data_IF_622293667869
#
_entry.id   IF_622293667869
#
_cell.length_a   1.000
_cell.length_b   1.000
_cell.length_c   1.000
_cell.angle_alpha   90.00
_cell.angle_beta   90.00
_cell.angle_gamma   90.00
#
_symmetry.space_group_name_H-M   'P 1'
#
loop_
_entity.id
_entity.type
_entity.pdbx_description
1 polymer ?
#
# COMPACT_ATOMS: atom_id res chain seq x y z
N UNK A 1 -36.04 18.93 -37.01
CA UNK A 1 -36.00 17.41 -36.77
C UNK A 1 -33.95 17.48 -36.95
N UNK A 2 -33.43 18.36 -37.78
CA UNK A 2 -32.15 17.85 -37.58
C UNK A 2 -30.94 18.76 -36.63
N UNK A 3 -31.33 19.86 -36.29
CA UNK A 3 -31.35 20.35 -35.23
C UNK A 3 -31.01 19.22 -34.01
N UNK A 4 -32.58 18.81 -33.82
CA UNK A 4 -32.87 18.10 -32.61
C UNK A 4 -31.56 16.68 -32.52
N UNK A 5 -31.27 16.17 -33.53
CA UNK A 5 -30.67 15.26 -33.50
C UNK A 5 -29.25 15.13 -33.49
N UNK A 6 -28.99 16.56 -34.08
CA UNK A 6 -27.26 16.66 -33.46
C UNK A 6 -27.13 17.04 -32.26
N UNK A 7 -28.05 17.85 -31.15
CA UNK A 7 -27.98 18.01 -30.04
C UNK A 7 -28.08 17.29 -29.33
N UNK A 8 -28.93 15.82 -29.78
CA UNK A 8 -28.81 14.41 -28.91
C UNK A 8 -27.67 13.79 -29.27
N UNK A 9 -26.90 13.93 -30.64
CA UNK A 9 -25.31 13.59 -30.53
C UNK A 9 -24.26 14.39 -29.77
N UNK A 10 -24.07 15.50 -29.93
CA UNK A 10 -23.35 16.39 -29.11
C UNK A 10 -23.58 15.55 -27.31
N UNK A 11 -24.64 16.02 -26.59
CA UNK A 11 -25.11 15.03 -25.47
C UNK A 11 -24.93 13.63 -25.05
N UNK A 12 -24.73 12.88 -25.83
CA UNK A 12 -24.27 11.57 -26.15
C UNK A 12 -22.43 11.47 -25.78
N UNK A 13 -21.73 12.43 -26.75
CA UNK A 13 -20.49 12.09 -26.93
C UNK A 13 -19.94 12.90 -25.91
N UNK A 14 -20.79 13.92 -24.93
CA UNK A 14 -20.61 14.37 -23.93
C UNK A 14 -20.48 13.42 -22.81
N UNK A 15 -21.79 12.67 -22.74
CA UNK A 15 -21.63 12.04 -21.50
C UNK A 15 -20.75 10.83 -21.73
N UNK A 16 -20.54 9.90 -22.93
CA UNK A 16 -19.41 9.02 -22.86
C UNK A 16 -18.25 9.36 -22.67
N UNK A 17 -17.91 10.58 -23.27
CA UNK A 17 -16.80 11.38 -22.58
C UNK A 17 -16.13 11.35 -21.25
N UNK A 18 -17.32 12.06 -19.90
CA UNK A 18 -17.49 12.20 -18.93
C UNK A 18 -17.55 10.63 -18.36
N UNK A 19 -18.53 9.71 -18.59
CA UNK A 19 -18.31 8.31 -18.06
C UNK A 19 -17.01 7.50 -18.44
N UNK A 20 -16.17 7.49 -19.63
CA UNK A 20 -14.68 6.83 -19.35
C UNK A 20 -13.72 7.67 -18.83
N UNK A 21 -14.05 8.97 -19.04
CA UNK A 21 -12.92 9.72 -17.47
C UNK A 21 -13.47 9.36 -16.28
N UNK A 22 -14.63 9.29 -15.53
CA UNK A 22 -15.12 8.46 -14.54
C UNK A 22 -14.24 7.23 -14.14
N UNK A 23 -14.41 6.36 -15.36
CA UNK A 23 -14.10 4.67 -14.89
C UNK A 23 -12.75 4.84 -15.14
N UNK A 24 -12.02 5.75 -16.02
CA UNK A 24 -10.08 5.54 -15.77
C UNK A 24 -9.72 6.30 -14.61
N UNK A 25 -10.59 7.03 -14.10
CA UNK A 25 -10.34 8.03 -12.85
C UNK A 25 -10.51 7.07 -11.61
N UNK A 26 -11.50 5.82 -11.55
CA UNK A 26 -11.76 5.19 -10.55
C UNK A 26 -10.68 3.83 -10.76
N UNK A 27 -10.15 3.37 -12.32
CA UNK A 27 -9.40 2.74 -12.27
C UNK A 27 -7.96 2.91 -11.80
N UNK A 28 -7.72 4.18 -12.35
CA UNK A 28 -6.02 4.58 -11.52
C UNK A 28 -6.27 4.01 -9.98
N UNK A 29 -7.65 5.02 -9.62
CA UNK A 29 -7.00 5.15 -8.01
C UNK A 29 -7.72 3.85 -7.03
N UNK A 30 -7.91 2.79 -8.09
CA UNK A 30 -7.93 1.51 -7.37
C UNK A 30 -6.60 0.58 -7.60
N UNK A 31 -5.95 0.86 -8.49
CA UNK A 31 -4.31 0.41 -8.78
C UNK A 31 -4.09 1.38 -7.53
N UNK A 32 -4.04 2.27 -7.17
CA UNK A 32 -3.02 3.13 -6.42
C UNK A 32 -3.03 2.40 -5.06
N UNK A 33 -4.29 2.32 -5.02
CA UNK A 33 -5.14 1.88 -3.38
C UNK A 33 -4.22 0.49 -3.25
N UNK A 34 -4.46 -0.12 -4.17
CA UNK A 34 -3.99 -1.85 -4.16
C UNK A 34 -2.34 -1.79 -4.10
N UNK A 35 -1.48 -1.01 -4.36
CA UNK A 35 0.15 -0.78 -5.03
C UNK A 35 0.29 -0.09 -3.63
N UNK A 36 -0.16 0.92 -2.83
CA UNK A 36 -0.09 1.27 -1.64
C UNK A 36 -0.43 0.49 -0.24
N UNK A 37 -1.64 -0.08 -0.54
CA UNK A 37 -1.52 -1.49 0.38
C UNK A 37 -0.07 -2.60 0.45
N UNK A 38 -0.62 -3.00 -0.69
CA UNK A 38 0.73 -4.37 -0.85
C UNK A 38 1.82 -3.75 -0.23
N UNK A 39 2.32 -2.75 -0.83
CA UNK A 39 3.61 -1.98 -0.22
C UNK A 39 3.57 -2.00 1.68
N UNK A 40 2.88 -1.00 1.59
CA UNK A 40 2.36 -1.29 3.35
C UNK A 40 1.72 -2.16 4.20
N UNK A 41 1.67 -3.49 3.44
CA UNK A 41 1.53 -4.65 3.91
C UNK A 41 2.81 -5.36 4.49
N UNK A 42 4.02 -4.85 3.09
CA UNK A 42 4.80 -5.96 3.06
C UNK A 42 5.76 -5.36 4.35
N UNK A 43 5.67 -3.80 4.26
CA UNK A 43 7.03 -3.36 5.47
C UNK A 43 6.26 -3.75 7.02
N UNK A 44 4.46 -4.17 6.99
CA UNK A 44 4.27 -4.28 8.41
C UNK A 44 4.61 -5.56 8.76
N UNK A 45 4.47 -6.77 7.54
CA UNK A 45 4.56 -8.02 7.44
C UNK A 45 6.46 -8.38 8.09
N UNK A 46 7.10 -7.36 7.13
CA UNK A 46 8.71 -7.31 7.82
C UNK A 46 9.19 -7.36 9.05
N UNK A 47 8.00 -6.36 9.54
CA UNK A 47 8.74 -5.38 10.91
C UNK A 47 7.28 -6.57 11.83
N UNK A 48 6.57 -6.87 11.52
CA UNK A 48 6.13 -8.17 12.82
C UNK A 48 7.05 -9.39 12.43
N UNK A 49 7.42 -9.62 11.31
CA UNK A 49 8.41 -10.92 11.28
C UNK A 49 9.62 -10.64 12.60
N UNK A 50 10.07 -9.45 11.68
CA UNK A 50 11.49 -9.36 12.83
C UNK A 50 11.55 -9.26 14.21
N UNK A 51 10.07 -8.54 14.99
CA UNK A 51 9.65 -8.40 16.27
C UNK A 51 9.50 -10.05 16.67
N UNK A 52 8.93 -11.11 16.11
CA UNK A 52 8.61 -11.98 16.58
C UNK A 52 10.31 -13.07 16.46
N UNK A 53 10.73 -12.83 15.54
CA UNK A 53 12.14 -13.62 15.56
C UNK A 53 13.21 -13.03 17.02
N UNK A 54 12.89 -11.45 17.01
CA UNK A 54 13.86 -11.15 18.50
C UNK A 54 13.62 -11.63 19.85
N UNK A 55 11.39 -11.83 19.84
CA UNK A 55 10.97 -12.30 20.88
C UNK A 55 11.47 -13.52 21.36
N UNK A 56 11.96 -14.55 20.21
CA UNK A 56 12.22 -15.79 20.62
C UNK A 56 14.20 -16.14 20.38
N UNK A 57 14.68 -14.64 20.54
CA UNK A 57 16.34 -14.61 20.78
C UNK A 57 16.80 -15.38 19.92
N UNK A 58 16.53 -14.72 18.31
CA UNK A 58 17.45 -14.55 17.33
C UNK A 58 18.07 -13.50 16.97
N UNK A 59 19.48 -14.03 16.84
CA UNK A 59 20.58 -12.91 16.78
C UNK A 59 19.88 -11.97 15.88
N UNK A 60 20.33 -10.83 16.05
CA UNK A 60 19.69 -9.42 15.12
C UNK A 60 20.47 -9.41 14.00
N UNK A 61 21.65 -9.95 13.76
CA UNK A 61 22.41 -10.31 12.11
C UNK A 61 21.53 -10.98 11.56
N UNK A 62 21.18 -12.51 12.50
CA UNK A 62 20.25 -13.36 11.62
C UNK A 62 18.85 -12.99 10.90
N UNK A 63 18.22 -11.92 11.80
CA UNK A 63 16.88 -11.32 11.99
C UNK A 63 16.91 -10.39 10.65
N UNK A 64 18.46 -9.33 10.47
CA UNK A 64 18.38 -9.14 9.37
C UNK A 64 18.29 -9.87 8.66
N UNK A 65 19.18 -10.59 7.77
CA UNK A 65 19.53 -11.36 6.94
C UNK A 65 18.13 -11.97 6.27
N UNK A 66 17.23 -12.33 7.39
CA UNK A 66 15.70 -13.21 6.98
C UNK A 66 15.00 -11.89 6.66
N UNK A 67 14.76 -11.39 7.18
CA UNK A 67 13.94 -9.84 6.46
C UNK A 67 14.15 -8.98 6.00
N UNK A 68 15.17 -8.70 5.58
CA UNK A 68 15.70 -7.64 4.53
C UNK A 68 15.90 -6.33 5.40
N UNK A 69 15.86 -6.39 6.13
CA UNK A 69 15.61 -4.99 7.08
C UNK A 69 17.32 -4.70 7.48
N UNK A 70 17.31 -3.46 8.04
CA UNK A 70 18.93 -2.95 8.03
C UNK A 70 19.18 -3.13 9.66
N UNK A 71 20.60 -4.01 9.65
CA UNK A 71 20.78 -4.09 11.61
C UNK A 71 20.29 -2.91 12.27
N UNK A 72 20.64 -1.68 12.02
CA UNK A 72 20.08 -0.47 12.63
C UNK A 72 18.74 -0.28 13.07
N UNK A 73 18.02 -0.90 12.00
CA UNK A 73 15.93 -0.66 12.29
C UNK A 73 15.84 -2.26 12.88
N UNK A 74 16.63 -3.12 12.77
CA UNK A 74 16.40 -4.40 13.58
C UNK A 74 17.16 -3.89 15.47
N UNK A 75 18.16 -3.46 15.63
CA UNK A 75 18.35 -2.68 16.72
C UNK A 75 17.52 -2.04 17.44
N UNK A 76 16.79 -0.94 16.55
CA UNK A 76 15.74 0.14 17.04
C UNK A 76 14.84 -1.18 18.00
N UNK A 77 14.14 -1.77 16.84
CA UNK A 77 13.09 -3.04 17.28
C UNK A 77 13.35 -3.77 18.12
N UNK A 78 14.75 -3.84 18.20
CA UNK A 78 14.71 -4.70 19.71
C UNK A 78 14.54 -4.07 21.18
N UNK A 79 15.26 -2.91 20.96
CA UNK A 79 15.32 -2.08 22.14
C UNK A 79 13.75 -1.68 22.22
N UNK A 80 13.03 -1.13 21.48
CA UNK A 80 11.58 -0.37 21.96
C UNK A 80 10.84 -2.11 22.57
N UNK A 81 11.42 -3.59 22.08
CA UNK A 81 10.52 -4.54 22.48
C UNK A 81 10.87 -4.51 24.10
N UNK A 82 12.25 -4.31 24.16
CA UNK A 82 12.96 -4.43 25.94
C UNK A 82 12.39 -3.25 26.27
N UNK A 83 11.98 -2.05 26.18
CA UNK A 83 11.11 -0.83 26.85
C UNK A 83 9.39 -1.58 27.21
N UNK A 84 8.95 -1.77 26.29
CA UNK A 84 7.67 -2.26 26.39
C UNK A 84 7.54 -3.44 26.95
N UNK A 85 8.30 -4.20 27.30
CA UNK A 85 8.77 -5.52 28.06
C UNK A 85 8.87 -5.00 29.84
N UNK A 86 9.07 -3.73 29.85
CA UNK A 86 9.74 -3.24 31.59
C UNK A 86 8.50 -2.59 31.71
N UNK A 87 7.35 -2.23 31.36
CA UNK A 87 6.44 -1.44 31.84
C UNK A 87 4.98 -1.98 32.24
#
# INVERSE_FOLDING_TARGET
>A
MVKTQKKIEELKQTYLSWSLHDSDVRHEGMKEGISIGEKRGEERAKLEAARNMLSENIPEETVSRCTGLTLETVQQLAEELKISAAQ
#
